data_IF_971420786339
#
_entry.id   IF_971420786339
#
_cell.length_a   1.000
_cell.length_b   1.000
_cell.length_c   1.000
_cell.angle_alpha   90.00
_cell.angle_beta   90.00
_cell.angle_gamma   90.00
#
_symmetry.space_group_name_H-M   'P 1'
#
loop_
_entity.id
_entity.type
_entity.pdbx_description
1 polymer ?
#
# COMPACT_ATOMS: atom_id res chain seq x y z
N UNK A 1 -21.44 -15.53 -36.70
CA UNK A 1 -19.97 -15.17 -35.89
C UNK A 1 -20.63 -13.73 -36.09
N UNK A 2 -21.01 -12.97 -35.13
CA UNK A 2 -21.61 -11.94 -34.47
C UNK A 2 -20.41 -11.51 -33.85
N UNK A 3 -19.49 -10.24 -34.13
CA UNK A 3 -18.94 -9.42 -33.62
C UNK A 3 -19.49 -8.06 -32.71
N UNK A 4 -20.22 -8.41 -31.65
CA UNK A 4 -20.48 -7.37 -30.86
C UNK A 4 -19.23 -6.42 -30.18
N UNK A 5 -18.77 -5.31 -31.38
CA UNK A 5 -17.78 -4.50 -30.83
C UNK A 5 -19.01 -3.47 -30.06
N UNK A 6 -19.00 -3.46 -28.71
CA UNK A 6 -19.77 -2.49 -27.46
C UNK A 6 -19.23 -0.85 -27.72
N UNK A 7 -18.66 -0.33 -28.93
CA UNK A 7 -18.39 1.20 -28.52
C UNK A 7 -19.09 1.75 -27.47
N UNK A 8 -19.01 2.21 -26.53
CA UNK A 8 -19.38 2.46 -25.30
C UNK A 8 -18.76 3.98 -25.97
N UNK A 9 -20.06 4.96 -25.85
CA UNK A 9 -19.87 6.63 -25.84
C UNK A 9 -18.94 7.04 -25.13
N UNK A 10 -17.67 7.71 -25.70
CA UNK A 10 -16.80 8.22 -24.98
C UNK A 10 -18.03 9.71 -24.04
N UNK A 11 -17.63 9.66 -22.45
CA UNK A 11 -18.25 11.01 -22.08
C UNK A 11 -19.08 10.68 -21.03
N UNK A 12 -19.18 8.98 -20.73
CA UNK A 12 -19.00 8.65 -18.92
C UNK A 12 -17.93 8.60 -18.66
N UNK A 13 -17.47 9.17 -17.38
CA UNK A 13 -16.24 8.79 -16.80
C UNK A 13 -16.99 7.63 -15.70
N UNK A 14 -16.76 6.38 -15.96
CA UNK A 14 -17.07 5.41 -14.85
C UNK A 14 -17.13 5.81 -13.75
N UNK A 15 -18.39 6.26 -12.63
CA UNK A 15 -17.79 6.51 -11.33
C UNK A 15 -17.48 5.57 -10.60
N UNK A 16 -17.19 4.10 -10.76
CA UNK A 16 -16.71 2.49 -10.64
C UNK A 16 -15.27 2.59 -10.78
N UNK A 17 -15.03 2.33 -9.65
CA UNK A 17 -12.99 1.66 -10.01
C UNK A 17 -13.27 0.43 -11.05
N UNK A 18 -12.33 0.37 -12.05
CA UNK A 18 -12.17 -0.80 -12.68
C UNK A 18 -11.31 -1.59 -12.17
N UNK A 19 -11.67 -3.07 -11.98
CA UNK A 19 -10.71 -3.90 -11.49
C UNK A 19 -9.86 -4.40 -12.87
N UNK A 20 -8.61 -4.51 -12.29
CA UNK A 20 -7.52 -4.76 -13.47
C UNK A 20 -7.09 -6.38 -12.91
N UNK A 21 -6.85 -6.01 -11.40
CA UNK A 21 -6.39 -7.38 -10.77
C UNK A 21 -6.33 -7.83 -9.70
N UNK A 22 -6.75 -9.51 -9.61
CA UNK A 22 -6.93 -9.94 -8.42
C UNK A 22 -6.32 -10.67 -7.79
N UNK A 23 -5.48 -10.96 -6.87
CA UNK A 23 -4.91 -12.37 -5.89
C UNK A 23 -5.51 -12.51 -4.82
N UNK A 24 -6.36 -13.87 -4.54
CA UNK A 24 -6.91 -14.63 -3.67
C UNK A 24 -5.22 -15.07 -2.77
N UNK A 25 -4.98 -14.88 -1.62
CA UNK A 25 -3.55 -15.00 -1.09
C UNK A 25 -3.94 -15.19 0.83
N UNK A 26 -3.90 -16.33 1.29
CA UNK A 26 -4.30 -16.65 2.61
C UNK A 26 -5.48 -16.39 3.13
N UNK A 27 -6.38 -16.22 2.36
CA UNK A 27 -8.12 -16.08 2.83
C UNK A 27 -7.94 -14.40 2.33
N UNK A 28 -7.13 -13.50 2.03
CA UNK A 28 -6.99 -12.07 1.74
C UNK A 28 -7.34 -11.81 0.10
N UNK A 29 -8.11 -11.33 0.07
CA UNK A 29 -8.30 -10.40 -1.70
C UNK A 29 -7.43 -9.35 -1.55
N UNK A 30 -6.91 -9.31 -2.79
CA UNK A 30 -5.77 -8.02 -2.96
C UNK A 30 -5.90 -8.12 -4.26
N UNK A 31 -6.62 -6.49 -4.67
CA UNK A 31 -7.31 -6.08 -5.88
C UNK A 31 -6.20 -5.19 -5.72
N UNK A 32 -6.34 -4.96 -7.55
CA UNK A 32 -5.51 -3.94 -8.12
C UNK A 32 -6.75 -3.20 -9.09
N UNK A 33 -6.80 -1.65 -8.60
CA UNK A 33 -7.97 -1.13 -9.50
C UNK A 33 -7.72 0.29 -10.02
N UNK A 34 -8.09 0.86 -10.83
CA UNK A 34 -8.41 2.17 -11.71
C UNK A 34 -9.15 2.71 -11.44
N UNK A 35 -9.23 3.92 -11.19
CA UNK A 35 -10.05 4.99 -10.74
C UNK A 35 -10.10 5.70 -9.33
N UNK A 36 -11.08 6.69 -9.13
CA UNK A 36 -10.87 7.13 -8.25
C UNK A 36 -11.12 6.64 -6.31
N UNK A 37 -9.96 6.38 -5.61
CA UNK A 37 -9.77 5.49 -4.42
C UNK A 37 -11.05 5.87 -3.58
N UNK A 38 -11.57 7.09 -3.49
CA UNK A 38 -12.38 7.50 -2.58
C UNK A 38 -14.02 6.78 -3.90
N UNK A 39 -13.98 6.52 -4.26
CA UNK A 39 -14.92 5.55 -5.16
C UNK A 39 -15.32 3.84 -4.57
N UNK A 40 -14.43 3.58 -4.22
CA UNK A 40 -13.34 2.26 -3.45
C UNK A 40 -14.64 1.56 -2.24
N UNK A 41 -15.34 0.71 -2.50
CA UNK A 41 -16.38 0.18 -1.71
C UNK A 41 -15.06 -0.54 0.03
N UNK A 42 -14.56 -0.06 0.87
CA UNK A 42 -14.29 -0.65 1.79
C UNK A 42 -14.00 -0.11 2.94
N UNK A 43 -13.98 -0.29 4.19
CA UNK A 43 -14.04 0.19 5.45
C UNK A 43 -13.02 1.67 5.76
N UNK A 44 -12.08 1.56 5.43
CA UNK A 44 -11.08 2.64 5.37
C UNK A 44 -10.21 3.27 4.31
N UNK A 45 -9.25 3.84 4.18
CA UNK A 45 -8.73 4.47 2.87
C UNK A 45 -7.49 5.09 3.42
N UNK A 46 -6.29 4.85 2.73
CA UNK A 46 -5.26 5.42 3.01
C UNK A 46 -5.09 6.97 2.64
N UNK A 47 -4.71 7.98 2.96
CA UNK A 47 -4.74 8.68 2.70
C UNK A 47 -3.29 9.54 2.90
N UNK A 48 -2.24 9.50 1.70
CA UNK A 48 -0.90 10.35 2.05
C UNK A 48 -0.98 11.53 1.60
N UNK A 49 0.25 11.88 2.85
CA UNK A 49 0.15 13.57 3.55
C UNK A 49 1.24 13.36 3.95
N UNK A 50 1.84 14.76 4.57
CA UNK A 50 3.49 14.91 4.70
C UNK A 50 3.37 15.34 6.88
N UNK A 51 4.12 15.55 7.25
CA UNK A 51 4.35 15.71 8.63
C UNK A 51 3.89 16.80 9.21
N UNK A 52 3.21 17.97 8.08
CA UNK A 52 2.45 18.85 8.78
C UNK A 52 0.98 18.82 8.11
N UNK A 53 0.52 17.64 7.96
CA UNK A 53 -0.98 17.30 7.23
C UNK A 53 -1.35 18.50 6.63
N UNK A 54 -0.28 18.97 5.38
CA UNK A 54 -0.46 20.16 4.70
C UNK A 54 -1.88 20.26 3.60
N UNK A 55 -1.47 18.57 3.33
CA UNK A 55 -3.00 18.61 2.23
C UNK A 55 -3.95 18.27 2.65
N UNK A 56 -4.40 18.30 4.22
CA UNK A 56 -5.17 17.32 5.27
C UNK A 56 -6.57 18.80 5.06
N UNK A 57 -7.82 18.47 5.08
CA UNK A 57 -8.82 19.75 5.60
C UNK A 57 -8.77 19.53 7.13
N UNK A 58 -9.16 21.11 7.32
CA UNK A 58 -8.82 21.13 8.56
C UNK A 58 -9.60 20.88 9.76
N UNK A 59 -10.94 20.43 9.08
CA UNK A 59 -12.16 19.71 9.78
C UNK A 59 -11.31 18.28 10.22
N UNK A 60 -10.48 17.55 9.29
CA UNK A 60 -10.27 16.29 9.32
C UNK A 60 -8.61 16.16 9.36
N UNK A 61 -8.31 17.10 9.98
CA UNK A 61 -6.49 17.11 10.75
C UNK A 61 -7.13 16.68 12.06
N UNK A 62 -5.74 15.94 12.63
CA UNK A 62 -5.54 15.90 13.73
C UNK A 62 -5.10 16.17 14.92
N UNK A 63 -6.19 16.49 15.87
CA UNK A 63 -5.91 16.81 16.78
C UNK A 63 -4.69 16.91 18.19
N UNK A 64 -4.09 15.27 17.82
CA UNK A 64 -3.19 14.99 18.41
C UNK A 64 -1.93 14.13 17.49
N UNK A 65 -1.01 14.63 17.36
CA UNK A 65 0.21 13.83 16.68
C UNK A 65 0.83 13.16 17.56
N UNK A 66 1.01 11.38 17.24
CA UNK A 66 1.76 10.90 18.21
C UNK A 66 3.41 11.21 17.80
N UNK A 67 4.03 11.41 18.54
CA UNK A 67 5.35 11.69 18.46
C UNK A 67 6.84 10.60 17.60
N UNK A 68 6.12 9.42 17.09
CA UNK A 68 6.73 8.34 16.58
C UNK A 68 5.82 7.71 15.60
N UNK A 69 4.59 8.80 14.86
CA UNK A 69 3.59 7.46 14.14
C UNK A 69 3.82 8.60 13.15
N UNK A 70 3.79 7.39 12.06
CA UNK A 70 4.13 8.17 10.09
C UNK A 70 2.69 7.12 10.17
N UNK A 71 1.80 7.26 10.79
CA UNK A 71 0.16 6.73 10.32
C UNK A 71 -0.75 7.59 11.62
N UNK A 72 -1.83 8.01 11.31
CA UNK A 72 -2.85 8.72 12.22
C UNK A 72 -4.20 8.29 11.59
N UNK A 73 -4.92 7.37 12.31
CA UNK A 73 -6.42 7.02 11.94
C UNK A 73 -7.49 8.02 12.51
N UNK A 74 -8.25 8.51 11.15
CA UNK A 74 -9.13 9.26 11.69
C UNK A 74 -10.46 8.85 11.29
N UNK A 75 -10.64 8.63 12.33
CA UNK A 75 -12.26 7.46 12.23
C UNK A 75 -13.82 8.83 11.83
N UNK A 76 -14.78 8.36 10.82
CA UNK A 76 -16.06 9.07 10.66
C UNK A 76 -17.27 8.99 11.31
N UNK A 77 -17.67 10.07 12.27
CA UNK A 77 -19.25 9.23 12.78
C UNK A 77 -20.29 9.28 11.89
N UNK A 78 -20.06 9.82 10.81
CA UNK A 78 -21.14 10.38 10.10
C UNK A 78 -21.44 9.09 8.51
N UNK A 79 -22.56 8.74 8.48
CA UNK A 79 -23.23 7.56 7.77
C UNK A 79 -22.57 7.50 6.27
N UNK A 80 -22.12 8.32 5.87
CA UNK A 80 -21.62 8.71 4.70
C UNK A 80 -20.27 8.76 4.44
N UNK A 81 -19.36 9.74 5.66
CA UNK A 81 -17.81 9.67 5.55
C UNK A 81 -17.29 8.20 5.75
N UNK A 82 -15.95 8.20 4.63
CA UNK A 82 -15.07 6.94 5.17
C UNK A 82 -14.05 7.09 6.06
N UNK A 83 -13.60 6.19 6.78
CA UNK A 83 -12.64 6.62 7.26
C UNK A 83 -11.17 6.16 6.86
N UNK A 84 -10.25 7.37 7.39
CA UNK A 84 -8.87 7.57 6.98
C UNK A 84 -7.76 6.91 8.08
N UNK A 85 -6.81 6.84 7.31
CA UNK A 85 -5.63 6.39 8.07
C UNK A 85 -4.56 7.48 7.17
N UNK A 86 -4.21 8.72 7.57
CA UNK A 86 -3.59 9.49 7.62
C UNK A 86 -2.15 8.88 7.57
N UNK A 87 -1.26 8.91 6.57
CA UNK A 87 -0.02 8.12 6.26
C UNK A 87 1.15 9.10 5.88
N UNK A 88 1.62 9.50 6.98
CA UNK A 88 2.78 10.34 6.42
C UNK A 88 4.14 9.45 5.76
N UNK A 89 3.91 9.98 4.46
CA UNK A 89 5.00 9.27 2.83
C UNK A 89 6.26 10.55 2.56
N UNK A 90 5.90 11.54 3.19
CA UNK A 90 7.15 12.37 3.00
C UNK A 90 7.91 12.90 4.45
N UNK A 91 9.26 12.89 3.62
CA UNK A 91 10.10 13.63 5.24
C UNK A 91 10.32 15.14 4.21
N UNK A 92 10.96 15.97 5.14
CA UNK A 92 10.96 17.02 5.15
C UNK A 92 13.00 17.33 5.26
N UNK A 93 13.98 16.33 4.81
CA UNK A 93 14.80 16.33 5.63
C UNK A 93 16.09 16.44 4.53
N UNK A 94 16.81 17.47 4.67
CA UNK A 94 18.31 17.85 4.13
C UNK A 94 18.98 16.99 4.17
N UNK A 95 19.37 15.54 3.19
CA UNK A 95 20.45 14.73 3.58
C UNK A 95 20.64 14.26 1.81
N UNK A 96 21.74 13.56 2.08
CA UNK A 96 22.37 13.36 0.47
C UNK A 96 21.29 12.28 -0.27
N UNK A 97 21.94 12.42 -1.73
CA UNK A 97 20.64 12.11 -2.83
C UNK A 97 20.88 10.44 -2.20
N UNK A 98 21.19 9.64 -2.06
CA UNK A 98 21.75 8.33 -1.86
C UNK A 98 20.93 8.34 -0.63
N UNK A 99 21.26 8.29 0.93
CA UNK A 99 20.71 8.13 2.15
C UNK A 99 19.03 9.03 2.08
N UNK A 100 18.86 9.55 1.24
CA UNK A 100 17.07 9.66 0.93
C UNK A 100 16.55 8.76 0.14
N UNK A 101 17.05 7.96 -0.69
CA UNK A 101 16.42 6.70 -1.29
C UNK A 101 16.02 5.91 -0.46
N UNK A 102 17.10 5.57 0.28
CA UNK A 102 17.08 4.09 1.00
C UNK A 102 16.14 4.77 2.12
N UNK A 103 15.63 5.87 2.44
CA UNK A 103 15.27 6.15 4.03
C UNK A 103 14.12 6.48 3.01
N UNK A 104 13.88 6.85 2.39
CA UNK A 104 11.81 6.73 0.78
C UNK A 104 11.42 5.74 1.24
N UNK A 105 12.29 4.45 0.82
CA UNK A 105 11.95 2.78 0.54
C UNK A 105 11.27 2.61 1.97
N UNK A 106 12.34 2.38 2.92
CA UNK A 106 12.12 2.37 4.35
C UNK A 106 10.43 2.66 4.96
N UNK A 107 10.43 3.77 4.76
CA UNK A 107 9.68 4.88 4.96
C UNK A 107 8.61 4.46 4.51
N UNK A 108 8.36 3.88 3.25
CA UNK A 108 7.34 3.26 2.45
C UNK A 108 6.70 2.30 3.30
N UNK A 109 7.66 1.78 3.32
CA UNK A 109 7.45 -0.10 4.06
C UNK A 109 7.01 -0.41 5.06
N UNK A 110 7.28 1.22 5.82
CA UNK A 110 6.91 1.10 7.20
C UNK A 110 5.36 1.80 7.44
N UNK A 111 5.27 2.85 6.82
CA UNK A 111 3.99 3.41 6.69
C UNK A 111 2.91 1.84 6.02
N UNK A 112 3.38 1.68 5.09
CA UNK A 112 1.83 0.47 4.82
C UNK A 112 1.93 -0.69 6.11
N UNK A 113 3.32 -1.31 6.41
CA UNK A 113 2.75 -1.77 7.52
C UNK A 113 2.41 -1.52 8.86
N UNK A 114 2.58 -0.43 9.17
CA UNK A 114 1.85 0.74 9.86
C UNK A 114 0.31 0.86 9.66
N UNK A 115 -0.20 1.29 8.64
CA UNK A 115 -1.84 1.17 8.10
C UNK A 115 -2.12 -0.24 8.00
N UNK A 116 -2.00 -1.46 7.75
CA UNK A 116 -2.13 -2.33 7.72
C UNK A 116 -2.57 -3.27 8.98
N UNK A 117 -1.59 -2.95 10.20
CA UNK A 117 -1.43 -3.01 11.49
C UNK A 117 -2.62 -2.48 12.48
N UNK A 118 -2.88 -1.09 12.61
CA UNK A 118 -3.87 0.01 12.63
C UNK A 118 -4.94 -0.38 12.03
N UNK A 119 -5.22 -0.85 10.42
CA UNK A 119 -6.52 -1.21 10.02
C UNK A 119 -7.75 -2.25 10.86
N UNK A 120 -5.75 -3.53 11.02
CA UNK A 120 -6.44 -4.77 11.85
C UNK A 120 -6.47 -4.69 13.23
N UNK A 121 -5.63 -3.65 13.93
CA UNK A 121 -6.12 -3.11 15.11
C UNK A 121 -7.24 -3.00 15.47
N UNK A 122 -8.22 -2.08 15.14
CA UNK A 122 -9.71 -1.64 14.57
C UNK A 122 -10.55 -2.63 14.00
N UNK A 123 -10.44 -3.42 14.09
CA UNK A 123 -11.31 -4.80 13.43
C UNK A 123 -11.58 -4.25 11.78
N UNK A 124 -11.02 -3.79 10.69
CA UNK A 124 -11.41 -3.69 9.39
C UNK A 124 -11.40 -5.00 8.53
N UNK A 125 -12.37 -4.64 7.57
CA UNK A 125 -12.02 -6.08 6.84
C UNK A 125 -12.01 -5.76 5.82
N UNK A 126 -11.58 -4.04 5.19
CA UNK A 126 -11.03 -3.72 3.79
C UNK A 126 -10.64 -2.05 4.26
N UNK A 127 -9.50 -1.86 3.26
CA UNK A 127 -8.41 -1.17 3.51
C UNK A 127 -8.48 -0.86 2.06
N UNK A 128 -8.26 0.30 1.31
CA UNK A 128 -7.76 0.81 0.21
C UNK A 128 -6.52 1.54 0.38
N UNK A 129 -5.51 1.22 -0.31
CA UNK A 129 -4.41 1.94 -0.76
C UNK A 129 -4.00 2.75 -2.21
N UNK A 130 -3.58 4.64 -1.90
CA UNK A 130 -3.37 4.68 -3.17
C UNK A 130 -1.55 4.51 -3.33
N UNK A 131 -1.42 4.77 -4.73
CA UNK A 131 0.17 4.71 -4.86
C UNK A 131 0.51 5.58 -4.63
N UNK A 132 1.83 5.81 -3.70
CA UNK A 132 2.46 6.85 -3.44
C UNK A 132 3.01 7.72 -4.51
N UNK A 133 3.57 8.37 -4.74
CA UNK A 133 4.12 9.59 -5.60
C UNK A 133 5.61 9.50 -5.06
N UNK A 134 6.03 8.55 -5.53
CA UNK A 134 7.36 8.80 -5.83
C UNK A 134 8.47 8.88 -7.07
N UNK A 135 9.28 9.17 -7.04
CA UNK A 135 10.01 9.70 -8.22
C UNK A 135 10.19 8.14 -9.04
N UNK A 136 10.51 7.43 -8.71
CA UNK A 136 10.38 5.87 -9.19
C UNK A 136 9.32 4.61 -8.72
N UNK A 137 8.17 4.76 -9.46
CA UNK A 137 7.23 4.21 -9.39
C UNK A 137 7.13 2.61 -9.62
N UNK A 138 7.99 2.78 -9.86
CA UNK A 138 8.18 0.56 -10.43
C UNK A 138 9.09 0.33 -8.72
N UNK A 139 10.04 1.23 -7.93
CA UNK A 139 10.31 0.87 -7.15
C UNK A 139 9.28 0.68 -5.93
N UNK A 140 8.28 1.81 -5.83
CA UNK A 140 7.30 2.12 -4.64
C UNK A 140 6.22 1.17 -4.52
N UNK A 141 5.60 0.88 -5.86
CA UNK A 141 4.77 -0.53 -6.17
C UNK A 141 5.40 -1.90 -5.78
N UNK A 142 7.04 -2.25 -5.85
CA UNK A 142 7.72 -3.21 -5.51
C UNK A 142 7.68 -3.16 -4.01
N UNK A 143 8.03 -2.26 -3.10
CA UNK A 143 7.77 -2.40 -2.15
C UNK A 143 6.73 -2.43 -1.29
N UNK A 144 5.36 -1.41 -1.69
CA UNK A 144 4.31 -1.66 -1.37
C UNK A 144 3.30 -3.31 -1.36
N UNK A 145 3.32 -3.95 -2.60
CA UNK A 145 2.74 -4.96 -3.01
C UNK A 145 3.60 -6.04 -2.05
N UNK A 146 5.24 -6.49 -1.24
CA UNK A 146 6.13 -6.93 -1.35
C UNK A 146 5.22 -6.43 0.34
N UNK A 147 5.44 -5.33 0.68
CA UNK A 147 4.98 -5.03 2.38
C UNK A 147 3.42 -5.67 2.82
N UNK A 148 2.42 -5.53 1.54
CA UNK A 148 1.10 -6.24 2.10
C UNK A 148 1.41 -7.55 2.16
N UNK A 149 2.66 -8.42 1.28
CA UNK A 149 2.18 -9.63 0.86
C UNK A 149 2.85 -10.19 2.27
N UNK A 150 3.57 -9.21 2.76
CA UNK A 150 4.29 -9.92 4.23
C UNK A 150 3.50 -10.32 5.40
N UNK A 151 2.48 -9.19 5.18
CA UNK A 151 1.73 -8.19 6.38
C UNK A 151 1.20 -10.23 6.34
N UNK A 152 0.26 -9.95 5.14
CA UNK A 152 -0.60 -11.21 4.95
C UNK A 152 -0.38 -12.92 4.89
N UNK A 153 1.36 -13.17 4.78
CA UNK A 153 2.01 -14.60 4.88
C UNK A 153 2.78 -14.40 6.89
N UNK A 154 3.00 -13.22 7.11
CA UNK A 154 3.46 -13.53 8.32
C UNK A 154 2.81 -12.90 9.29
N UNK A 155 2.34 -12.11 9.71
CA UNK A 155 1.53 -11.49 10.62
C UNK A 155 -0.14 -12.13 10.52
N UNK A 156 -0.54 -13.07 10.19
CA UNK A 156 -1.75 -13.17 10.05
C UNK A 156 -2.89 -12.44 10.56
N UNK A 157 -3.28 -11.76 9.70
CA UNK A 157 -4.75 -10.83 10.10
C UNK A 157 -5.75 -11.68 10.05
N UNK A 158 -6.27 -11.35 11.52
CA UNK A 158 -7.76 -12.21 12.02
C UNK A 158 -9.19 -11.12 11.13
N UNK A 159 -8.52 -9.84 10.59
CA UNK A 159 -9.90 -8.98 10.58
C UNK A 159 -9.59 -8.56 8.81
N UNK A 160 -8.06 -8.24 8.29
CA UNK A 160 -8.36 -7.27 7.27
C UNK A 160 -8.52 -8.96 6.13
N UNK A 161 -9.45 -8.47 5.25
CA UNK A 161 -9.45 -9.55 4.12
C UNK A 161 -9.41 -9.37 3.37
N UNK A 162 -9.74 -7.75 3.00
CA UNK A 162 -9.38 -7.44 1.64
C UNK A 162 -8.77 -6.14 1.64
N UNK A 163 -7.69 -5.93 0.64
CA UNK A 163 -6.70 -4.91 0.20
C UNK A 163 -7.18 -4.87 -1.03
N UNK A 164 -7.22 -3.29 -1.29
CA UNK A 164 -7.49 -2.35 -2.60
C UNK A 164 -6.30 -1.58 -2.96
N UNK A 165 -5.19 -1.54 -4.01
CA UNK A 165 -4.53 -1.20 -4.51
C UNK A 165 -5.52 0.05 -5.69
N UNK A 166 -5.14 1.03 -5.45
CA UNK A 166 -6.36 2.13 -6.17
C UNK A 166 -4.88 3.13 -6.65
N UNK A 167 -4.98 2.87 -8.64
CA UNK A 167 -3.98 2.86 -9.46
C UNK A 167 -5.12 4.11 -10.43
N UNK A 168 -4.07 5.41 -10.87
CA UNK A 168 -4.52 6.56 -12.09
C UNK A 168 -3.86 6.15 -12.98
N UNK A 169 -2.98 5.14 -13.07
CA UNK A 169 -1.97 4.95 -14.49
C UNK A 169 -1.62 3.12 -14.37
N UNK A 170 -1.12 3.08 -15.81
CA UNK A 170 -1.07 1.41 -15.92
C UNK A 170 -0.12 0.50 -15.55
N UNK A 171 1.08 1.59 -14.47
CA UNK A 171 2.44 0.96 -14.69
C UNK A 171 2.25 -0.48 -13.36
N UNK A 172 1.46 0.10 -12.89
CA UNK A 172 1.34 -1.20 -11.24
C UNK A 172 1.37 -2.62 -11.85
N UNK A 173 0.79 -2.93 -12.78
CA UNK A 173 -0.23 -4.32 -13.37
C UNK A 173 1.10 -5.32 -13.61
N UNK A 174 2.47 -5.23 -13.85
CA UNK A 174 3.41 -5.91 -14.24
C UNK A 174 3.96 -6.25 -13.09
N UNK A 175 3.95 -5.40 -12.26
CA UNK A 175 5.09 -5.36 -10.86
C UNK A 175 3.55 -6.57 -9.72
N UNK A 176 2.45 -6.33 -10.10
CA UNK A 176 1.56 -6.64 -9.00
C UNK A 176 1.08 -8.24 -9.63
N UNK A 177 1.69 -8.90 -10.93
CA UNK A 177 1.94 -10.30 -11.24
C UNK A 177 3.32 -10.64 -10.87
N UNK A 178 4.85 -10.29 -11.11
CA UNK A 178 5.50 -10.76 -10.72
C UNK A 178 5.77 -11.10 -9.12
N UNK A 179 5.02 -10.16 -8.08
CA UNK A 179 5.33 -10.65 -6.78
C UNK A 179 4.68 -11.86 -5.94
N UNK A 180 3.63 -11.91 -6.71
CA UNK A 180 2.19 -12.91 -6.88
C UNK A 180 2.60 -14.32 -7.76
N UNK A 181 2.79 -14.34 -8.47
CA UNK A 181 3.01 -15.27 -9.59
C UNK A 181 4.36 -15.75 -9.09
N UNK A 182 5.55 -15.48 -8.81
CA UNK A 182 6.52 -15.69 -8.11
C UNK A 182 6.11 -17.36 -6.98
N UNK A 183 5.02 -17.35 -6.25
CA UNK A 183 4.57 -18.46 -5.54
C UNK A 183 4.08 -20.06 -6.47
N UNK A 184 3.56 -19.40 -8.10
CA UNK A 184 2.91 -20.80 -8.96
C UNK A 184 3.96 -21.05 -9.80
N UNK A 185 5.24 -20.42 -10.15
CA UNK A 185 6.71 -21.06 -10.53
C UNK A 185 7.35 -22.20 -10.02
N UNK A 186 6.72 -23.19 -9.63
CA UNK A 186 7.14 -24.44 -10.21
C UNK A 186 7.17 -25.00 -10.89
N UNK A 187 6.53 -24.43 -11.83
CA UNK A 187 6.14 -25.48 -13.63
C UNK A 187 5.94 -24.15 -14.26
N UNK A 188 7.30 -23.18 -14.97
CA UNK A 188 7.40 -23.59 -16.47
C UNK A 188 8.85 -22.16 -16.47
N UNK A 189 9.51 -22.20 -17.37
CA UNK A 189 10.44 -21.49 -18.21
C UNK A 189 10.31 -20.24 -17.95
N UNK A 190 11.99 -20.10 -17.61
CA UNK A 190 13.16 -19.09 -17.45
C UNK A 190 13.06 -18.03 -19.04
N UNK A 191 12.31 -16.85 -18.39
CA UNK A 191 12.57 -15.42 -18.65
C UNK A 191 12.97 -14.77 -17.65
N UNK A 192 14.28 -13.98 -17.63
CA UNK A 192 15.19 -13.23 -16.37
C UNK A 192 14.78 -11.49 -16.61
N UNK A 193 13.84 -11.75 -15.49
CA UNK A 193 13.91 -10.38 -14.90
C UNK A 193 13.93 -10.80 -13.97
N UNK A 194 15.14 -10.30 -12.60
CA UNK A 194 15.10 -11.05 -11.34
C UNK A 194 14.51 -9.77 -10.83
N UNK A 195 14.20 -9.38 -10.00
CA UNK A 195 13.26 -8.80 -8.64
C UNK A 195 14.85 -8.98 -7.63
N UNK A 196 15.28 -8.10 -8.35
CA UNK A 196 16.90 -8.23 -7.81
C UNK A 196 17.42 -8.89 -6.14
N UNK A 197 17.88 -10.83 -6.37
CA UNK A 197 17.89 -10.97 -4.87
C UNK A 197 18.43 -10.61 -3.59
N UNK A 198 19.05 -9.64 -3.60
CA UNK A 198 19.70 -8.09 -2.85
C UNK A 198 18.63 -7.82 -2.30
N UNK A 199 17.45 -7.46 -3.08
CA UNK A 199 16.59 -6.79 -2.32
C UNK A 199 15.58 -7.60 -1.05
N UNK A 200 15.34 -8.73 -1.34
CA UNK A 200 15.36 -9.84 -0.40
C UNK A 200 16.02 -9.85 1.13
N UNK A 201 17.42 -9.95 0.49
CA UNK A 201 18.55 -10.29 1.84
C UNK A 201 18.36 -8.87 2.59
N UNK A 202 18.40 -7.63 1.62
CA UNK A 202 18.65 -6.79 2.63
C UNK A 202 17.17 -5.66 3.69
N UNK A 203 16.36 -6.48 2.77
CA UNK A 203 14.94 -6.01 3.87
C UNK A 203 15.30 -7.46 5.11
N UNK A 204 15.86 -8.51 4.70
CA UNK A 204 15.99 -9.57 5.91
C UNK A 204 16.72 -9.17 7.12
N UNK A 205 17.54 -8.22 6.21
CA UNK A 205 18.65 -7.33 7.58
C UNK A 205 18.03 -6.40 8.05
N UNK A 206 17.78 -5.84 7.17
CA UNK A 206 16.53 -4.46 7.88
C UNK A 206 15.85 -4.72 9.34
N UNK A 207 15.22 -5.67 8.95
CA UNK A 207 14.38 -6.85 10.33
C UNK A 207 15.46 -7.09 11.05
N UNK A 208 15.74 -7.88 10.95
CA UNK A 208 17.28 -8.14 11.90
C UNK A 208 17.70 -7.17 12.77
N UNK A 209 18.29 -6.28 12.55
CA UNK A 209 18.82 -4.82 12.63
C UNK A 209 18.01 -4.35 13.82
N UNK A 210 16.30 -4.18 13.25
CA UNK A 210 15.22 -3.68 14.17
C UNK A 210 14.91 -4.67 15.35
N UNK A 211 14.85 -5.90 15.41
CA UNK A 211 14.56 -6.93 16.02
C UNK A 211 15.66 -7.26 17.30
N UNK A 212 16.98 -6.53 17.09
CA UNK A 212 17.97 -6.39 17.93
C UNK A 212 17.74 -4.69 18.91
N UNK A 213 17.36 -3.82 18.27
CA UNK A 213 17.06 -2.63 18.71
C UNK A 213 15.99 -2.57 19.70
N UNK A 214 15.71 -3.53 19.56
CA UNK A 214 14.65 -3.96 20.56
C UNK A 214 14.54 -4.62 21.48
N UNK A 215 15.51 -5.33 21.50
CA UNK A 215 16.11 -6.02 22.52
C UNK A 215 17.08 -5.35 23.46
N UNK A 216 17.46 -4.31 23.10
CA UNK A 216 18.37 -3.81 23.73
C UNK A 216 17.91 -2.10 24.27
N UNK A 217 16.46 -2.17 24.46
CA UNK A 217 16.32 -1.25 24.86
C UNK A 217 14.71 -1.41 25.88
N UNK A 218 15.21 -2.01 27.08
CA UNK A 218 14.54 -1.68 28.04
C UNK A 218 15.22 -2.06 29.35
N UNK A 219 15.55 -1.33 30.84
CA UNK A 219 16.69 -1.24 31.78
C UNK A 219 17.01 -2.04 32.25
#
# INVERSE_FOLDING_TARGET
MGNNFCYTKSGMQSTMSQLLCEQKFNGCDVLLTAGNIENESVDCIVWPTDQQFSNVPQNDKPTFIPANGNCIFVGSTKKNKKNYILAVVQENNEMSFQDQQDEERQLIYETIQNCLKMANARQMRSIAFPVFQSKDHTTSATIMIMAIKLFITEQKSDSVTKICISLNVASFKWVFQQVFEQHNSTKSKSYSSTINPTFMEEYKSIRLIQQQAMKEGTP
#
